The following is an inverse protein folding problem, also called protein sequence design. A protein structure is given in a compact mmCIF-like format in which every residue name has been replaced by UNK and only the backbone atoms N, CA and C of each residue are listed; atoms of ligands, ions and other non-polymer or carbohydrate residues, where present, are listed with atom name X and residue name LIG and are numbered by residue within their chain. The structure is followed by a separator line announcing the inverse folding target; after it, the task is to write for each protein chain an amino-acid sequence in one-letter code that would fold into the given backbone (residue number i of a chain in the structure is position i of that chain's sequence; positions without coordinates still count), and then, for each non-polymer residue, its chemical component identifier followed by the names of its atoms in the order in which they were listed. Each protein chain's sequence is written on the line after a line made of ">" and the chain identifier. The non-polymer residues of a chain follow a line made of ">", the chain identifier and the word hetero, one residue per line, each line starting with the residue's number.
data_IF_901525159289
#
_entry.id   IF_901525159289
#
_cell.length_a   1.000
_cell.length_b   1.000
_cell.length_c   1.000
_cell.angle_alpha   90.00
_cell.angle_beta   90.00
_cell.angle_gamma   90.00
#
_symmetry.space_group_name_H-M   'P 1'
#
loop_
_entity.id
_entity.type
_entity.pdbx_description
1 polymer ?
#
# COMPACT_ATOMS: atom_id res chain seq x y z
N UNK A 1 3.64 -2.32 7.37
CA UNK A 1 4.02 -2.57 8.76
C UNK A 1 3.82 -0.72 9.59
N UNK A 2 4.58 -0.67 10.26
CA UNK A 2 4.37 0.48 11.25
C UNK A 2 5.17 1.89 10.50
N UNK A 3 6.03 1.66 9.40
CA UNK A 3 6.49 2.80 8.26
C UNK A 3 5.35 2.86 7.56
N UNK A 4 4.24 2.12 7.03
CA UNK A 4 3.46 2.32 5.65
C UNK A 4 3.71 2.12 5.15
N UNK A 5 4.35 1.07 4.78
CA UNK A 5 5.40 0.14 3.82
C UNK A 5 4.76 -1.00 3.53
N UNK A 6 5.15 -2.31 2.51
CA UNK A 6 5.18 -3.65 2.28
C UNK A 6 6.36 -3.80 3.38
N UNK A 7 5.97 -5.48 3.24
CA UNK A 7 7.15 -6.53 3.89
C UNK A 7 8.28 -5.90 2.48
N UNK A 8 7.75 -5.82 1.66
CA UNK A 8 9.14 -5.97 0.14
C UNK A 8 9.54 -4.10 0.00
N UNK A 9 8.89 -3.30 0.85
CA UNK A 9 10.06 -1.97 1.13
C UNK A 9 8.19 -0.87 0.45
N UNK A 10 7.54 -1.11 -0.77
CA UNK A 10 6.79 -0.59 -1.69
C UNK A 10 6.09 0.53 -0.62
N UNK A 11 5.59 1.67 -1.03
CA UNK A 11 4.72 2.34 -0.80
C UNK A 11 3.05 2.16 -1.16
N UNK A 12 1.91 2.27 -0.14
CA UNK A 12 0.90 1.84 -0.92
C UNK A 12 0.68 2.06 -2.89
N UNK A 13 1.04 3.09 -3.00
CA UNK A 13 0.71 3.74 -4.54
C UNK A 13 1.69 2.84 -5.49
N UNK A 14 2.77 2.63 -5.04
CA UNK A 14 3.96 1.62 -5.39
C UNK A 14 3.26 0.48 -5.83
N UNK A 15 2.47 -0.23 -4.60
CA UNK A 15 2.30 -1.57 -4.74
C UNK A 15 0.79 -1.83 -5.35
N UNK A 16 0.22 -0.80 -5.08
CA UNK A 16 -1.32 -0.70 -5.87
C UNK A 16 -0.66 -0.65 -7.53
N UNK A 17 -0.05 -0.07 -8.29
CA UNK A 17 0.83 -0.08 -9.50
C UNK A 17 1.51 -0.97 -10.12
N UNK A 18 2.02 -1.61 -8.87
CA UNK A 18 2.48 -3.03 -9.28
C UNK A 18 1.48 -4.26 -9.69
N UNK A 19 0.51 -4.30 -8.60
CA UNK A 19 -0.36 -4.96 -8.91
C UNK A 19 -1.97 -4.88 -10.16
N UNK A 20 -1.89 -3.38 -10.34
CA UNK A 20 -2.91 -3.01 -11.02
C UNK A 20 -3.65 -4.00 -12.61
N UNK A 21 -2.63 -4.37 -12.84
CA UNK A 21 -2.66 -5.19 -14.31
C UNK A 21 -3.47 -6.03 -14.44
N UNK A 22 -3.56 -7.03 -13.10
CA UNK A 22 -4.33 -7.77 -12.89
C UNK A 22 -5.88 -7.77 -12.36
N UNK A 23 -6.06 -6.49 -12.56
CA UNK A 23 -7.83 -6.14 -12.34
C UNK A 23 -8.00 -6.88 -10.83
N UNK A 24 -7.56 -6.48 -9.75
CA UNK A 24 -8.47 -7.72 -8.86
C UNK A 24 -9.82 -6.60 -8.24
N UNK A 25 -10.44 -7.64 -8.23
CA UNK A 25 -11.93 -6.63 -7.97
C UNK A 25 -12.04 -5.72 -6.49
N UNK A 26 -10.62 -6.39 -5.87
CA UNK A 26 -10.37 -5.04 -4.58
C UNK A 26 -8.74 -5.53 -4.27
N UNK A 27 -8.66 -4.00 -3.56
CA UNK A 27 -7.23 -3.33 -3.22
C UNK A 27 -7.36 -3.20 -1.56
N UNK A 28 -6.65 -3.42 -0.77
CA UNK A 28 -6.88 -3.50 0.11
C UNK A 28 -5.38 -3.16 1.08
N UNK A 29 -5.78 -2.83 2.86
CA UNK A 29 -4.73 -3.06 3.64
C UNK A 29 -5.39 -4.06 5.02
N UNK A 30 -4.63 -4.92 5.36
CA UNK A 30 -5.14 -5.78 6.30
C UNK A 30 -3.60 -5.62 7.36
N UNK A 31 -4.02 -6.07 8.70
CA UNK A 31 -2.99 -6.37 9.67
C UNK A 31 -2.23 -5.43 10.17
N UNK A 32 -1.26 -5.68 10.67
CA UNK A 32 -0.01 -4.82 10.94
C UNK A 32 -0.28 -3.64 11.77
N UNK A 33 -1.12 -3.11 11.82
CA UNK A 33 -1.74 -1.06 12.04
C UNK A 33 -3.60 -1.62 12.83
N UNK A 34 -3.67 -0.84 14.35
CA UNK A 34 -5.02 -0.88 14.43
C UNK A 34 -5.50 0.52 13.21
N UNK A 35 -6.82 0.70 13.21
CA UNK A 35 -7.79 1.82 12.48
C UNK A 35 -7.24 2.52 12.52
N UNK A 36 -6.66 3.31 13.26
CA UNK A 36 -5.78 4.85 13.34
C UNK A 36 -4.73 4.97 12.76
N UNK A 37 -3.31 4.14 12.83
CA UNK A 37 -2.64 4.26 12.00
C UNK A 37 -2.77 3.58 10.83
N UNK A 38 -3.95 2.81 10.61
CA UNK A 38 -4.21 2.56 9.22
C UNK A 38 -5.01 3.70 7.99
N UNK A 39 -5.28 4.59 9.21
CA UNK A 39 -6.06 5.58 8.26
C UNK A 39 -5.50 6.72 7.17
N UNK A 40 -3.92 7.05 7.12
CA UNK A 40 -3.38 7.65 6.07
C UNK A 40 -3.23 6.77 5.08
N UNK A 41 -2.76 5.99 5.08
CA UNK A 41 -2.56 4.70 4.11
C UNK A 41 -4.10 4.54 3.32
N UNK A 42 -4.93 4.27 3.90
CA UNK A 42 -6.26 3.85 3.54
C UNK A 42 -6.63 5.08 2.53
N UNK A 43 -6.27 6.20 3.43
CA UNK A 43 -6.80 7.82 2.24
C UNK A 43 -5.72 7.46 1.10
N UNK A 44 -4.50 7.64 1.13
CA UNK A 44 -3.63 7.18 -0.02
C UNK A 44 -4.36 6.39 -1.23
N UNK A 45 -4.08 4.87 -0.27
CA UNK A 45 -5.38 4.27 -1.76
C UNK A 45 -6.72 4.45 -2.35
N UNK A 46 -7.50 4.91 -1.41
CA UNK A 46 -8.60 5.46 -1.96
C UNK A 46 -8.98 6.79 -2.91
N UNK A 47 -7.23 7.08 -2.40
CA UNK A 47 -7.12 8.25 -3.99
C UNK A 47 -6.91 8.19 -5.23
N UNK A 48 -6.16 6.93 -5.19
CA UNK A 48 -5.56 6.03 -6.26
C UNK A 48 -5.94 4.92 -7.25
N UNK A 49 -6.68 4.41 -6.19
CA UNK A 49 -7.42 3.23 -6.63
C UNK A 49 -8.97 3.12 -7.87
N UNK A 50 -8.68 2.78 -8.73
CA UNK A 50 -9.50 2.68 -9.84
C UNK A 50 -9.97 1.37 -9.61
N UNK A 51 -10.48 0.73 -8.61
CA UNK A 51 -11.05 -0.63 -7.71
C UNK A 51 -11.49 -0.66 -6.67
N UNK A 52 -12.46 -1.11 -5.61
CA UNK A 52 -13.05 -1.26 -4.62
C UNK A 52 -11.64 -1.48 -3.76
N UNK A 53 -11.89 -0.11 -2.95
CA UNK A 53 -10.74 -0.52 -1.67
C UNK A 53 -11.17 -0.94 -0.34
N UNK A 54 -10.49 -2.16 0.16
CA UNK A 54 -10.81 -2.78 1.49
C UNK A 54 -10.45 -2.43 2.71
N UNK A 55 -10.21 -2.24 4.05
CA UNK A 55 -9.66 -2.72 4.52
C UNK A 55 -9.77 -3.15 6.17
N UNK A 56 -8.84 -4.57 6.70
CA UNK A 56 -8.85 -4.80 7.65
C UNK A 56 -8.16 -4.78 8.68
N UNK A 57 -8.33 -4.20 9.62
CA UNK A 57 -7.55 -3.21 10.24
C UNK A 57 -7.37 -4.44 12.09
N UNK A 58 -6.19 -4.34 12.92
CA UNK A 58 -5.90 -5.32 13.95
C UNK A 58 -6.91 -3.71 15.18
N UNK A 59 -7.47 -4.76 16.02
CA UNK A 59 -8.29 -4.43 17.24
C UNK A 59 -7.21 -3.53 18.12
N UNK A 60 -6.19 -2.13 17.76
CA UNK A 60 -5.63 -1.76 18.19
C UNK A 60 -3.99 -2.78 17.73
N UNK A 61 -3.29 -1.38 18.19
CA UNK A 61 -1.57 -2.47 18.31
C UNK A 61 -1.42 -3.70 19.38
N UNK A 62 -0.92 -4.45 19.22
CA UNK A 62 -0.61 -5.32 20.18
C UNK A 62 0.62 -4.66 21.15
N UNK A 63 -0.24 -4.78 22.74
CA UNK A 63 0.64 -4.92 24.24
C UNK A 63 1.78 -5.70 24.17
N UNK A 64 2.31 -5.09 24.95
CA UNK A 64 3.75 -5.86 25.45
C UNK A 64 3.49 -7.89 25.69
N UNK A 65 2.01 -7.80 25.77
CA UNK A 65 1.93 -9.67 25.80
C UNK A 65 1.21 -10.16 25.00
N UNK A 66 0.97 -9.40 24.06
CA UNK A 66 1.04 -10.06 22.43
C UNK A 66 -0.80 -9.87 22.25
N UNK A 67 -1.23 -9.20 23.37
CA UNK A 67 -2.53 -9.24 23.07
C UNK A 67 -3.48 -7.98 22.25
N UNK A 68 -4.52 -7.41 22.40
CA UNK A 68 -5.05 -6.08 21.69
C UNK A 68 -6.15 -6.36 22.55
N UNK A 69 -5.94 -4.53 22.78
CA UNK A 69 -6.69 -4.21 23.90
C UNK A 69 -8.14 -2.90 23.35
N UNK A 70 -7.99 -3.16 21.70
CA UNK A 70 -9.08 -1.83 21.85
C UNK A 70 -10.57 -2.53 21.70
N UNK A 71 -11.15 -1.55 21.91
CA UNK A 71 -12.53 -2.52 22.36
C UNK A 71 -13.19 -2.37 21.06
N UNK A 72 -14.52 -3.15 20.78
CA UNK A 72 -15.47 -2.94 20.02
C UNK A 72 -16.20 -1.68 19.30
N UNK A 73 -16.13 -0.81 20.46
CA UNK A 73 -17.09 0.50 20.04
C UNK A 73 -16.11 1.56 19.06
N UNK A 74 -14.66 1.55 20.07
CA UNK A 74 -13.43 2.27 19.52
C UNK A 74 -13.14 1.71 18.02
N UNK A 75 -12.88 0.47 17.36
CA UNK A 75 -12.29 0.29 16.58
C UNK A 75 -13.72 0.73 15.61
N UNK A 76 -15.00 0.57 15.85
CA UNK A 76 -16.13 0.21 14.81
C UNK A 76 -16.24 2.65 14.89
N UNK A 77 -15.49 2.86 15.92
CA UNK A 77 -15.75 4.55 15.65
C UNK A 77 -15.05 4.92 14.32
N UNK A 78 -13.36 4.38 14.32
CA UNK A 78 -12.28 4.80 13.67
C UNK A 78 -13.09 4.31 12.39
N UNK A 79 -13.40 3.22 11.90
CA UNK A 79 -13.77 2.54 10.59
C UNK A 79 -15.05 3.27 10.26
N UNK A 80 -15.44 3.31 11.05
CA UNK A 80 -17.40 4.60 10.66
C UNK A 80 -16.88 5.28 9.80
N UNK A 81 -15.69 6.16 10.72
CA UNK A 81 -15.21 7.64 10.25
C UNK A 81 -14.90 7.21 8.58
N UNK A 82 -13.92 6.17 8.39
CA UNK A 82 -13.60 5.49 6.91
C UNK A 82 -14.70 5.83 6.24
N UNK A 83 -15.91 5.34 6.39
CA UNK A 83 -17.22 5.23 5.51
C UNK A 83 -17.71 6.64 5.34
N UNK A 84 -17.69 7.29 6.27
CA UNK A 84 -18.20 8.80 6.58
C UNK A 84 -17.59 9.21 5.30
N UNK A 85 -15.78 9.53 5.87
CA UNK A 85 -15.26 9.85 4.88
C UNK A 85 -15.53 9.55 3.21
N UNK A 86 -16.11 8.31 2.93
CA UNK A 86 -15.71 7.74 0.96
C UNK A 86 -14.61 7.08 1.20
N UNK A 87 -13.96 6.51 2.17
CA UNK A 87 -12.57 6.01 1.96
C UNK A 87 -12.62 4.70 1.52
N UNK A 88 -14.05 3.84 1.85
CA UNK A 88 -13.93 2.20 1.47
C UNK A 88 -15.56 1.77 0.82
N UNK A 89 -15.15 0.55 0.66
CA UNK A 89 -16.15 -0.19 -0.28
C UNK A 89 -17.01 -1.59 0.76
N UNK A 90 -15.68 -2.09 1.32
CA UNK A 90 -15.22 -3.15 1.70
C UNK A 90 -14.50 -3.22 3.35
N UNK A 91 -15.08 -3.44 4.59
CA UNK A 91 -15.02 -3.49 6.04
C UNK A 91 -14.82 -4.61 6.77
N UNK A 92 -13.91 -5.25 7.50
CA UNK A 92 -14.14 -6.12 8.21
C UNK A 92 -12.91 -5.99 9.50
N UNK A 93 -12.36 -6.74 10.41
CA UNK A 93 -11.06 -6.86 11.45
C UNK A 93 -10.17 -7.45 10.77
N UNK A 94 -9.10 -8.02 11.63
CA UNK A 94 -7.79 -8.75 11.58
C UNK A 94 -7.59 -8.99 13.05
N UNK A 95 -6.43 -8.97 13.27
CA UNK A 95 -5.93 -9.74 14.76
C UNK A 95 -6.55 -9.03 16.03
N UNK A 96 -6.94 -9.72 16.82
CA UNK A 96 -7.77 -9.20 17.89
C UNK A 96 -9.19 -9.23 17.89
N UNK A 97 -10.08 -9.24 16.86
CA UNK A 97 -11.24 -8.67 16.59
C UNK A 97 -12.11 -9.84 16.35
N UNK A 98 -13.21 -9.60 17.35
CA UNK A 98 -14.00 -10.87 17.64
C UNK A 98 -15.35 -10.40 16.78
N UNK A 99 -16.54 -11.36 17.19
CA UNK A 99 -17.73 -11.33 16.48
C UNK A 99 -18.53 -9.76 17.08
N UNK A 100 -18.32 -9.12 18.12
CA UNK A 100 -18.66 -7.97 18.92
C UNK A 100 -18.31 -6.74 17.88
N UNK A 101 -16.81 -7.21 17.61
CA UNK A 101 -15.84 -5.97 16.87
C UNK A 101 -16.56 -5.79 15.38
N UNK A 102 -16.85 -7.00 14.93
CA UNK A 102 -17.39 -7.00 13.31
C UNK A 102 -18.99 -6.57 13.88
N UNK A 103 -19.60 -6.87 14.86
CA UNK A 103 -21.20 -6.12 14.75
C UNK A 103 -20.95 -4.95 15.17
N UNK A 104 -20.22 -4.60 15.59
CA UNK A 104 -20.38 -2.70 15.78
C UNK A 104 -19.49 -2.50 14.60
N UNK A 105 -18.90 -2.37 13.99
CA UNK A 105 -18.25 -2.35 12.11
C UNK A 105 -18.84 -2.47 11.93
N UNK A 106 -20.12 -3.61 11.67
CA UNK A 106 -21.03 -3.54 10.71
C UNK A 106 -22.75 -2.22 10.99
N UNK A 107 -22.70 -2.10 12.33
CA UNK A 107 -24.24 -1.03 13.11
C UNK A 107 -23.19 0.43 12.19
N UNK A 108 -21.78 0.49 12.42
CA UNK A 108 -21.40 1.70 12.33
C UNK A 108 -21.06 2.40 10.87
N UNK A 109 -20.99 1.31 9.93
CA UNK A 109 -20.87 1.66 8.54
C UNK A 109 -22.34 1.73 7.79
N UNK A 110 -23.68 1.06 8.57
CA UNK A 110 -25.06 0.66 7.72
C UNK A 110 -25.55 2.35 7.21
N UNK A 111 -26.11 2.33 6.19
CA UNK A 111 -26.54 3.60 5.11
C UNK A 111 -25.34 4.28 5.17
N UNK A 112 -24.28 4.02 5.40
CA UNK A 112 -22.92 5.22 4.66
C UNK A 112 -23.25 4.77 3.32
N UNK A 113 -22.96 6.36 2.34
CA UNK A 113 -22.65 5.13 1.15
C UNK A 113 -21.10 4.74 0.87
N UNK A 114 -20.51 3.72 0.00
CA UNK A 114 -19.81 3.33 -0.32
C UNK A 114 -18.95 4.23 -1.29
N UNK A 115 -17.45 4.35 -0.92
CA UNK A 115 -16.71 4.93 -1.92
C UNK A 115 -16.82 4.97 -3.27
N UNK A 116 -17.06 6.11 -3.96
CA UNK A 116 -16.82 6.03 -5.76
C UNK A 116 -15.25 5.74 -5.90
N UNK A 117 -15.36 4.85 -7.19
CA UNK A 117 -14.05 4.76 -7.66
C UNK A 117 -13.69 5.66 -8.82
N UNK A 118 -12.64 6.15 -8.76
CA UNK A 118 -12.11 7.59 -9.45
C UNK A 118 -12.15 7.34 -10.94
N UNK A 119 -12.28 7.85 -11.74
CA UNK A 119 -12.14 7.67 -13.27
C UNK A 119 -10.53 8.21 -13.60
N UNK A 120 -9.31 7.42 -13.95
CA UNK A 120 -8.23 7.72 -13.93
C UNK A 120 -7.98 8.28 -15.55
N UNK A 121 -7.27 9.12 -15.44
CA UNK A 121 -6.71 9.41 -16.82
C UNK A 121 -5.48 8.65 -17.03
N UNK A 122 -5.07 7.88 -18.19
CA UNK A 122 -4.06 6.85 -18.83
C UNK A 122 -2.99 7.62 -19.42
N UNK A 123 -2.05 7.29 -18.31
CA UNK A 123 -0.57 7.43 -18.42
C UNK A 123 0.42 5.99 -18.17
N UNK A 124 1.83 6.56 -18.41
CA UNK A 124 2.56 5.74 -18.10
C UNK A 124 3.05 5.94 -16.71
N UNK A 125 2.64 4.84 -16.13
CA UNK A 125 2.47 4.40 -14.80
C UNK A 125 3.77 3.38 -14.32
N UNK A 126 5.16 3.38 -13.29
CA UNK A 126 5.57 2.69 -13.05
C UNK A 126 5.96 2.33 -11.42
N UNK A 127 6.53 0.87 -10.94
CA UNK A 127 6.17 0.94 -9.90
C UNK A 127 8.11 0.27 -9.47
N UNK A 128 8.54 1.04 -8.61
CA UNK A 128 9.86 0.63 -7.43
C UNK A 128 9.22 0.13 -6.08
N UNK A 129 9.80 1.11 -5.50
CA UNK A 129 9.37 1.19 -3.59
C UNK A 129 8.81 2.14 -3.75
N UNK A 130 8.61 2.89 -4.80
CA UNK A 130 8.13 4.34 -5.15
C UNK A 130 7.23 4.52 -6.46
N UNK A 131 6.64 5.10 -6.12
CA UNK A 131 5.31 5.02 -7.23
C UNK A 131 6.18 6.00 -8.89
N UNK A 132 5.97 5.66 -9.58
CA UNK A 132 5.99 6.89 -10.64
C UNK A 132 5.23 6.74 -12.11
N UNK A 133 5.16 7.95 -12.24
CA UNK A 133 3.90 8.34 -13.27
C UNK A 133 4.54 9.41 -14.11
N UNK A 134 4.25 9.03 -15.15
CA UNK A 134 5.13 10.28 -16.42
C UNK A 134 3.77 11.22 -16.39
N UNK A 135 3.89 12.51 -16.10
CA UNK A 135 3.09 13.56 -16.10
C UNK A 135 3.68 14.76 -17.22
N UNK A 136 2.63 15.77 -17.22
CA UNK A 136 2.88 16.37 -18.75
C UNK A 136 3.93 17.52 -17.86
N UNK A 137 3.96 17.59 -16.55
CA UNK A 137 5.22 18.40 -16.09
C UNK A 137 6.53 17.64 -15.68
N UNK A 138 6.76 16.73 -16.51
CA UNK A 138 8.00 16.29 -16.56
C UNK A 138 8.49 16.08 -17.50
N UNK A 139 9.34 17.07 -18.42
CA UNK A 139 9.63 17.61 -19.89
C UNK A 139 10.55 15.87 -20.25
N UNK A 140 11.22 15.46 -19.47
CA UNK A 140 12.43 14.38 -19.83
C UNK A 140 12.68 13.43 -18.51
N UNK A 141 12.24 12.20 -19.05
CA UNK A 141 13.15 11.09 -18.45
C UNK A 141 14.05 10.36 -18.30
N UNK A 142 15.40 10.68 -17.52
CA UNK A 142 16.68 9.66 -17.64
C UNK A 142 16.77 8.35 -17.32
N UNK A 143 16.90 7.54 -18.41
CA UNK A 143 16.33 6.16 -17.77
C UNK A 143 17.97 5.46 -18.04
N UNK A 144 18.64 4.49 -16.34
CA UNK A 144 20.18 4.39 -16.22
C UNK A 144 19.56 2.63 -16.46
N UNK A 145 20.79 2.13 -17.62
CA UNK A 145 21.13 1.04 -17.96
C UNK A 145 21.71 0.29 -17.60
N UNK A 146 23.44 0.80 -16.82
CA UNK A 146 24.10 0.62 -16.47
C UNK A 146 24.28 -0.78 -15.64
N UNK A 147 22.78 -1.18 -14.60
CA UNK A 147 23.13 -2.35 -14.08
C UNK A 147 22.61 -3.67 -15.18
N UNK A 148 22.47 -3.34 -16.65
CA UNK A 148 22.05 -4.59 -17.73
C UNK A 148 23.59 -5.31 -18.11
N UNK A 149 22.92 -6.65 -17.36
CA UNK A 149 24.37 -7.77 -17.80
C UNK A 149 24.89 -7.84 -19.03
N UNK A 150 23.50 -7.74 -19.86
CA UNK A 150 24.02 -7.67 -21.32
C UNK A 150 24.77 -6.63 -21.95
N UNK A 151 23.73 -4.96 -21.08
CA UNK A 151 24.25 -3.84 -22.03
C UNK A 151 26.16 -3.91 -21.50
N UNK A 152 26.15 -3.76 -19.80
CA UNK A 152 27.52 -3.61 -19.75
C UNK A 152 28.56 -4.69 -19.27
N UNK A 153 29.38 -3.93 -20.34
CA UNK A 153 30.58 -5.06 -20.06
C UNK A 153 31.51 -4.77 -18.54
N UNK A 154 31.25 -3.87 -17.71
CA UNK A 154 32.12 -3.44 -16.00
C UNK A 154 30.97 -4.18 -15.44
N UNK A 155 29.67 -4.26 -15.46
CA UNK A 155 28.63 -4.48 -14.60
C UNK A 155 28.48 -6.50 -14.83
N UNK A 156 28.53 -6.58 -15.98
CA UNK A 156 28.79 -7.94 -15.92
C UNK A 156 30.38 -8.87 -15.31
N UNK A 157 30.75 -8.23 -15.97
CA UNK A 157 32.48 -8.64 -15.41
C UNK A 157 32.48 -8.63 -13.64
N UNK A 158 31.98 -7.98 -13.01
CA UNK A 158 32.09 -7.59 -11.45
C UNK A 158 30.38 -8.81 -11.12
N UNK A 159 29.90 -9.37 -11.97
CA UNK A 159 28.52 -10.17 -11.15
C UNK A 159 29.22 -11.40 -11.48
N UNK A 160 30.12 -11.63 -12.71
CA UNK A 160 30.44 -13.05 -13.34
C UNK A 160 31.95 -13.61 -11.58
N UNK A 161 32.50 -12.38 -10.95
CA UNK A 161 33.82 -12.22 -10.75
C UNK A 161 33.48 -12.46 -8.96
N UNK A 162 31.98 -12.33 -8.75
CA UNK A 162 31.37 -11.71 -7.52
C UNK A 162 31.63 -10.69 -6.47
N UNK A 163 31.83 -10.11 -7.40
CA UNK A 163 32.45 -8.50 -6.82
C UNK A 163 31.32 -7.56 -6.43
N UNK A 164 30.29 -8.08 -5.86
CA UNK A 164 28.58 -7.55 -5.75
C UNK A 164 29.08 -6.34 -5.10
N UNK A 165 30.19 -5.85 -4.29
CA UNK A 165 30.24 -4.38 -3.98
C UNK A 165 30.38 -3.64 -4.67
N UNK A 166 31.38 -3.41 -5.04
CA UNK A 166 31.48 -2.99 -6.57
C UNK A 166 30.35 -2.91 -7.79
N UNK A 167 29.53 -3.50 -7.97
CA UNK A 167 28.26 -4.28 -8.44
C UNK A 167 27.32 -2.95 -8.18
N UNK A 168 26.91 -3.01 -6.47
CA UNK A 168 26.17 -2.03 -6.14
C UNK A 168 26.22 -0.34 -6.74
N UNK A 169 27.90 -0.77 -6.45
CA UNK A 169 28.15 1.16 -6.69
C UNK A 169 27.88 1.09 -8.30
N UNK A 170 27.66 0.43 -8.92
CA UNK A 170 27.78 1.05 -10.57
C UNK A 170 25.78 1.36 -10.38
N UNK A 171 24.96 0.62 -9.65
CA UNK A 171 23.74 0.76 -9.28
C UNK A 171 23.11 2.09 -8.47
N UNK A 172 24.25 2.24 -7.99
CA UNK A 172 23.81 3.44 -6.77
C UNK A 172 24.47 4.61 -7.59
N UNK A 173 24.94 4.51 -8.66
CA UNK A 173 25.32 5.49 -9.40
C UNK A 173 24.36 6.03 -10.56
N UNK A 174 23.09 5.34 -10.82
CA UNK A 174 22.18 5.60 -11.20
C UNK A 174 21.08 6.40 -10.56
N UNK A 175 20.84 6.26 -9.29
CA UNK A 175 19.98 6.71 -8.73
C UNK A 175 20.05 8.27 -8.03
#
# INVERSE_FOLDING_TARGET
>A
DRSGRTLSGQTPAAFWQSIRHAQPLTVGLNCALGAEEMRPHVLELAAIADTLVCAYPNAGLPNELGGYDETPAQTAAFVGEFAEAGLLNVVGGCCGTTPAHIAEIATSVAGKAPREVPTRTRRLELSGLEPFALTDDIPFVNVGERTNITGSAKFRRLIKDNEYGEALEVALQQV
#
